data_IF_763858558164
#
_entry.id   IF_763858558164
#
_cell.length_a   1.000
_cell.length_b   1.000
_cell.length_c   1.000
_cell.angle_alpha   90.00
_cell.angle_beta   90.00
_cell.angle_gamma   90.00
#
_symmetry.space_group_name_H-M   'P 1'
#
loop_
_entity.id
_entity.type
_entity.pdbx_description
1 polymer ?
#
# COMPACT_ATOMS: atom_id res chain seq x y z
N UNK A 1 -13.86 -0.22 -5.67
CA UNK A 1 -12.82 0.78 -4.65
C UNK A 1 -12.90 0.39 -3.56
N UNK A 2 -11.71 1.02 -2.71
CA UNK A 2 -11.60 0.95 -1.45
C UNK A 2 -11.35 1.90 -0.51
N UNK A 3 -10.50 2.64 -1.28
CA UNK A 3 -10.25 3.84 -0.40
C UNK A 3 -10.49 5.23 -1.45
N UNK A 4 -10.78 6.77 -0.31
CA UNK A 4 -10.94 7.82 -1.30
C UNK A 4 -10.88 8.85 -0.30
N UNK A 5 -9.85 9.90 -0.78
CA UNK A 5 -9.55 11.53 0.02
C UNK A 5 -9.87 12.20 -1.06
N UNK A 6 -10.75 13.19 -0.41
CA UNK A 6 -10.51 14.85 -1.22
C UNK A 6 -9.08 15.34 -0.96
N UNK A 7 -8.63 16.21 -1.53
CA UNK A 7 -7.68 17.24 -1.24
C UNK A 7 -7.65 18.26 -0.55
N UNK A 8 -6.71 18.56 0.70
CA UNK A 8 -6.99 19.40 1.76
C UNK A 8 -7.50 20.68 0.71
N UNK A 9 -7.35 21.15 0.13
CA UNK A 9 -7.65 22.44 -0.91
C UNK A 9 -8.88 21.75 -2.00
N UNK A 10 -9.88 21.01 -1.54
CA UNK A 10 -10.17 20.46 -2.71
C UNK A 10 -11.44 21.46 -3.65
N UNK A 11 -11.83 22.32 -2.64
CA UNK A 11 -13.02 23.29 -3.00
C UNK A 11 -12.29 24.28 -3.94
N UNK A 12 -11.20 24.67 -3.92
CA UNK A 12 -9.88 25.59 -4.76
C UNK A 12 -9.23 24.99 -5.65
N UNK A 13 -9.37 23.68 -5.71
CA UNK A 13 -8.45 22.70 -6.77
C UNK A 13 -9.23 21.48 -7.25
N UNK A 14 -10.72 21.31 -7.19
CA UNK A 14 -11.50 20.00 -7.42
C UNK A 14 -10.53 18.56 -7.56
N UNK A 15 -9.74 18.61 -6.38
CA UNK A 15 -8.71 16.78 -7.21
C UNK A 15 -9.00 15.88 -5.70
N UNK A 16 -9.21 14.70 -6.21
CA UNK A 16 -9.87 13.73 -5.47
C UNK A 16 -8.89 12.92 -5.87
N UNK A 17 -8.76 11.68 -5.09
CA UNK A 17 -7.85 10.90 -4.63
C UNK A 17 -8.56 8.66 -4.64
N UNK A 18 -8.31 8.22 -5.70
CA UNK A 18 -8.79 7.18 -5.49
C UNK A 18 -7.71 5.32 -5.31
N UNK A 19 -8.34 4.40 -4.24
CA UNK A 19 -7.66 3.07 -4.11
C UNK A 19 -8.74 2.26 -4.22
N UNK A 20 -7.90 1.56 -5.56
CA UNK A 20 -8.56 0.43 -6.03
C UNK A 20 -7.63 -0.98 -6.18
N UNK A 21 -8.48 -2.06 -6.34
CA UNK A 21 -7.76 -2.91 -6.94
C UNK A 21 -8.10 -2.69 -8.90
N UNK A 22 -7.17 -3.00 -9.33
CA UNK A 22 -7.63 -3.09 -11.09
C UNK A 22 -7.66 -4.64 -11.15
N UNK A 23 -8.65 -4.61 -11.70
CA UNK A 23 -9.15 -6.04 -13.22
C UNK A 23 -7.75 -6.67 -13.60
N UNK A 24 -7.53 -7.98 -13.08
CA UNK A 24 -6.64 -8.49 -14.18
C UNK A 24 -6.58 -8.53 -15.63
N UNK A 25 -7.81 -8.53 -15.94
CA UNK A 25 -8.24 -9.09 -17.56
C UNK A 25 -7.58 -7.24 -17.90
N UNK A 26 -8.00 -6.40 -17.31
CA UNK A 26 -7.72 -4.51 -17.71
C UNK A 26 -5.85 -4.40 -17.35
N UNK A 27 -5.34 -5.17 -16.65
CA UNK A 27 -3.82 -4.83 -16.02
C UNK A 27 -3.47 -5.30 -17.19
N UNK A 28 -3.95 -6.89 -17.74
CA UNK A 28 -2.93 -7.32 -18.78
C UNK A 28 -2.85 -6.95 -20.09
N UNK A 29 -4.16 -6.59 -20.65
CA UNK A 29 -4.72 -6.23 -22.06
C UNK A 29 -5.11 -5.01 -22.39
N UNK A 30 -5.23 -4.19 -21.40
CA UNK A 30 -5.78 -2.71 -22.10
C UNK A 30 -4.83 -2.04 -22.78
N UNK A 31 -5.53 -1.14 -23.90
CA UNK A 31 -4.67 -1.06 -25.19
C UNK A 31 -4.43 -2.25 -25.95
N UNK A 32 -4.17 -3.21 -26.03
CA UNK A 32 -4.15 -3.98 -26.86
C UNK A 32 -5.71 -4.81 -27.41
N UNK A 33 -5.28 -5.30 -29.02
CA UNK A 33 -6.99 -5.98 -29.29
C UNK A 33 -7.14 -7.16 -28.76
N UNK A 34 -6.31 -7.59 -27.55
CA UNK A 34 -6.79 -8.54 -26.82
C UNK A 34 -8.29 -8.35 -25.11
N UNK A 35 -7.81 -6.46 -25.28
CA UNK A 35 -9.34 -5.73 -24.43
C UNK A 35 -10.06 -6.17 -24.87
N UNK A 36 -11.43 -6.83 -23.88
CA UNK A 36 -12.90 -6.62 -24.02
C UNK A 36 -13.01 -5.94 -23.06
N UNK A 37 -13.68 -4.85 -23.14
CA UNK A 37 -14.19 -3.59 -21.89
C UNK A 37 -15.67 -4.46 -20.75
N UNK A 38 -16.10 -5.75 -21.39
CA UNK A 38 -16.95 -6.53 -20.42
C UNK A 38 -16.11 -7.54 -20.28
N UNK A 39 -14.79 -7.92 -19.98
CA UNK A 39 -14.56 -8.99 -19.90
C UNK A 39 -14.00 -8.75 -18.01
N UNK A 40 -13.33 -9.07 -17.72
CA UNK A 40 -13.28 -9.83 -16.19
C UNK A 40 -12.19 -10.88 -16.21
N UNK A 41 -11.24 -10.91 -15.30
CA UNK A 41 -10.62 -12.14 -15.20
C UNK A 41 -10.54 -12.03 -13.25
N UNK A 42 -11.50 -12.94 -12.52
CA UNK A 42 -11.23 -13.23 -11.27
C UNK A 42 -10.41 -13.90 -10.42
N UNK A 43 -9.68 -14.07 -9.46
CA UNK A 43 -8.74 -14.71 -8.65
C UNK A 43 -7.57 -15.23 -9.21
N UNK A 44 -7.31 -14.35 -9.96
CA UNK A 44 -5.91 -14.22 -10.89
C UNK A 44 -5.31 -12.92 -9.78
N UNK A 45 -3.74 -13.00 -9.73
CA UNK A 45 -2.52 -11.85 -8.90
C UNK A 45 -3.18 -10.53 -9.59
N UNK A 46 -3.02 -9.07 -8.98
CA UNK A 46 -3.25 -8.16 -10.11
C UNK A 46 -2.88 -7.14 -9.36
N UNK A 47 -2.71 -5.84 -9.41
CA UNK A 47 -2.39 -4.96 -8.59
C UNK A 47 -3.83 -3.96 -7.57
N UNK A 48 -2.98 -3.09 -6.46
CA UNK A 48 -3.85 -1.87 -6.05
C UNK A 48 -2.91 -0.55 -6.60
N UNK A 49 -4.21 0.84 -7.22
CA UNK A 49 -3.69 1.31 -7.47
C UNK A 49 -4.21 2.38 -7.21
N UNK A 50 -3.64 3.84 -6.93
CA UNK A 50 -4.02 5.17 -6.73
C UNK A 50 -4.10 6.16 -7.78
N UNK A 51 -4.90 6.49 -8.22
CA UNK A 51 -5.10 7.72 -9.37
C UNK A 51 -5.52 9.21 -8.07
N UNK A 52 -5.53 9.85 -9.25
CA UNK A 52 -6.09 11.04 -8.86
C UNK A 52 -6.98 11.57 -9.65
N UNK A 53 -7.88 12.35 -9.88
CA UNK A 53 -9.02 13.08 -11.04
C UNK A 53 -9.37 14.77 -9.98
N UNK A 54 -9.80 15.38 -11.25
CA UNK A 54 -10.21 16.94 -11.34
C UNK A 54 -11.78 16.55 -11.23
N UNK A 55 -12.30 17.08 -10.38
CA UNK A 55 -14.01 17.27 -10.27
C UNK A 55 -13.93 19.21 -10.96
N UNK A 56 -15.24 18.73 -11.64
CA UNK A 56 -15.62 20.03 -12.64
C UNK A 56 -16.42 20.85 -11.73
N UNK A 57 -15.68 22.50 -12.03
CA UNK A 57 -16.20 23.34 -10.75
C UNK A 57 -17.17 23.69 -11.15
N UNK A 58 -17.38 24.14 -12.83
CA UNK A 58 -18.66 24.22 -13.51
C UNK A 58 -19.92 23.00 -13.47
N UNK A 59 -20.05 22.19 -12.89
CA UNK A 59 -21.25 21.52 -11.95
C UNK A 59 -21.19 21.69 -10.24
N UNK A 60 -20.48 22.44 -9.77
CA UNK A 60 -20.28 22.44 -8.52
C UNK A 60 -19.90 21.12 -7.74
N UNK A 61 -18.43 20.76 -8.50
CA UNK A 61 -17.60 19.66 -8.37
C UNK A 61 -19.00 18.35 -8.87
N UNK A 62 -20.06 17.74 -9.16
CA UNK A 62 -20.59 16.60 -9.16
C UNK A 62 -20.64 15.76 -10.24
N UNK A 63 -19.29 16.30 -11.21
CA UNK A 63 -18.78 15.47 -12.39
C UNK A 63 -17.11 15.69 -11.92
N UNK A 64 -16.79 14.63 -12.81
CA UNK A 64 -15.19 14.52 -12.78
C UNK A 64 -14.47 14.40 -14.06
N UNK A 65 -13.66 15.63 -14.38
CA UNK A 65 -13.21 15.20 -16.38
C UNK A 65 -12.30 13.97 -15.82
N UNK A 66 -13.20 12.88 -16.86
CA UNK A 66 -11.86 11.86 -16.88
C UNK A 66 -11.12 11.85 -17.60
N UNK A 67 -10.12 13.18 -17.92
CA UNK A 67 -9.06 13.13 -19.11
C UNK A 67 -8.18 13.45 -17.80
N UNK A 68 -8.53 14.25 -17.13
CA UNK A 68 -7.66 14.33 -15.70
C UNK A 68 -6.64 13.56 -14.77
N UNK A 69 -7.29 12.50 -15.38
CA UNK A 69 -6.69 10.97 -14.64
C UNK A 69 -5.23 10.73 -14.63
N UNK A 70 -4.72 10.88 -13.91
CA UNK A 70 -3.10 10.32 -13.10
C UNK A 70 -3.38 9.74 -12.09
N UNK A 71 -1.99 8.50 -12.52
CA UNK A 71 -2.04 7.12 -11.96
C UNK A 71 -0.81 7.64 -10.88
N UNK A 72 -0.66 7.52 -9.85
CA UNK A 72 -0.02 7.83 -8.49
C UNK A 72 1.28 6.68 -8.21
N UNK A 73 0.52 5.34 -8.16
CA UNK A 73 1.15 4.41 -7.72
C UNK A 73 0.23 3.04 -8.73
N UNK A 74 1.18 2.38 -9.21
CA UNK A 74 0.14 1.45 -10.23
C UNK A 74 0.06 1.60 -11.39
N UNK A 75 1.24 2.62 -12.18
CA UNK A 75 1.16 2.86 -13.49
C UNK A 75 1.41 1.74 -14.56
N UNK A 76 2.09 0.56 -13.65
CA UNK A 76 2.39 -0.95 -14.78
C UNK A 76 2.20 -2.19 -14.02
N UNK A 77 2.31 -2.81 -14.25
CA UNK A 77 1.77 -4.59 -13.47
C UNK A 77 3.02 -4.61 -12.69
N UNK A 78 4.12 -4.00 -12.76
CA UNK A 78 5.75 -4.18 -12.07
C UNK A 78 5.17 -3.10 -10.68
N UNK A 79 4.68 -1.48 -10.75
CA UNK A 79 4.91 -0.40 -10.01
C UNK A 79 3.58 -0.14 -9.08
N UNK A 80 2.28 -1.47 -9.44
CA UNK A 80 1.43 -1.51 -8.27
C UNK A 80 1.78 -2.13 -6.93
N UNK A 81 0.82 -1.54 -6.24
CA UNK A 81 0.80 -2.41 -4.85
C UNK A 81 0.00 -4.08 -5.03
N UNK A 82 1.09 -5.35 -4.97
CA UNK A 82 0.50 -6.69 -5.36
C UNK A 82 -0.36 -6.82 -4.53
N UNK A 83 -1.51 -7.44 -5.51
CA UNK A 83 -2.61 -8.07 -4.90
C UNK A 83 -2.93 -9.85 -5.20
N UNK A 84 -2.29 -10.49 -4.28
CA UNK A 84 -1.86 -11.47 -4.73
C UNK A 84 -2.81 -12.92 -3.83
N UNK A 85 -3.47 -12.47 -3.16
CA UNK A 85 -4.68 -13.34 -2.27
C UNK A 85 -6.05 -12.30 -2.71
N UNK A 86 -7.11 -13.18 -2.20
CA UNK A 86 -8.24 -12.66 -2.36
C UNK A 86 -8.70 -11.69 -0.71
N UNK A 87 -7.85 -11.40 -0.09
CA UNK A 87 -7.91 -10.65 1.34
C UNK A 87 -6.80 -9.68 1.58
N UNK A 88 -6.95 -8.80 2.54
CA UNK A 88 -5.96 -7.36 2.86
C UNK A 88 -5.29 -7.09 1.79
N UNK A 89 -6.08 -6.75 0.45
CA UNK A 89 -5.66 -5.50 -0.75
C UNK A 89 -5.61 -4.36 -0.26
N UNK A 90 -5.96 -3.43 -0.08
CA UNK A 90 -6.37 -2.58 0.05
C UNK A 90 -7.02 -1.74 1.21
N UNK A 91 -6.24 -0.50 1.91
CA UNK A 91 -7.24 0.34 2.96
C UNK A 91 -7.41 1.85 2.64
N UNK A 92 -7.07 2.24 3.19
CA UNK A 92 -7.64 3.67 3.29
C UNK A 92 -6.47 5.16 2.47
N UNK A 93 -7.26 6.10 2.04
CA UNK A 93 -6.15 7.02 1.74
C UNK A 93 -6.68 8.21 2.86
N UNK A 94 -5.19 9.16 3.48
CA UNK A 94 -5.79 9.98 4.37
C UNK A 94 -4.45 10.77 4.18
N UNK A 95 -4.78 12.31 3.76
CA UNK A 95 -3.89 13.39 4.09
C UNK A 95 -3.46 13.81 5.44
N UNK A 96 -2.00 13.77 5.25
CA UNK A 96 -1.17 14.13 6.32
C UNK A 96 -1.42 15.95 6.56
N UNK A 97 -0.84 16.11 8.02
CA UNK A 97 -1.05 17.24 7.97
C UNK A 97 -0.30 18.50 7.29
N UNK A 98 0.58 17.84 6.67
CA UNK A 98 1.78 18.39 5.85
C UNK A 98 1.59 18.55 4.27
N UNK A 99 0.44 17.75 4.22
CA UNK A 99 -0.36 17.95 2.91
C UNK A 99 0.35 16.68 1.87
N UNK A 100 0.60 15.82 2.63
CA UNK A 100 1.35 14.47 1.84
C UNK A 100 0.16 13.56 2.10
N UNK A 101 0.12 12.48 1.26
CA UNK A 101 -1.09 11.32 1.10
C UNK A 101 -0.51 10.23 1.80
N UNK A 102 -1.18 9.60 2.60
CA UNK A 102 -1.14 8.39 3.36
C UNK A 102 -1.72 7.46 2.31
N UNK A 103 -1.05 6.14 2.29
CA UNK A 103 -2.19 4.63 1.80
C UNK A 103 -1.83 4.12 2.41
N UNK A 104 -2.73 3.00 2.74
CA UNK A 104 -2.70 1.38 3.45
C UNK A 104 -2.04 0.21 2.57
N UNK A 105 -2.04 -0.39 2.55
CA UNK A 105 -1.78 -1.89 2.26
C UNK A 105 -1.44 -2.96 2.93
N UNK A 106 -2.34 -3.86 3.13
CA UNK A 106 -2.11 -5.14 3.72
C UNK A 106 -0.86 -5.81 3.06
N UNK A 107 -0.68 -7.41 3.32
CA UNK A 107 0.20 -8.09 3.38
C UNK A 107 0.06 -9.05 2.19
N UNK A 108 -0.89 -8.37 1.56
CA UNK A 108 -1.68 -9.29 0.32
C UNK A 108 -1.36 -10.83 0.62
N UNK A 109 -0.81 -11.50 1.52
CA UNK A 109 -1.44 -12.94 1.64
C UNK A 109 -2.74 -13.45 1.96
N UNK A 110 -2.57 -15.12 2.77
CA UNK A 110 -3.73 -15.32 2.37
C UNK A 110 -4.50 -15.59 3.72
N UNK A 111 -5.72 -15.28 3.93
CA UNK A 111 -6.06 -15.10 5.44
C UNK A 111 -6.48 -17.09 5.90
N UNK A 112 -6.12 -18.19 5.26
CA UNK A 112 -6.97 -18.63 5.84
C UNK A 112 -5.13 -20.16 6.28
N UNK A 113 -4.51 -19.95 5.39
CA UNK A 113 -2.79 -20.20 5.81
C UNK A 113 -1.75 -19.64 5.67
N UNK A 114 -0.78 -20.25 6.93
CA UNK A 114 0.43 -19.22 7.29
C UNK A 114 1.33 -19.46 5.16
N UNK A 115 1.08 -18.24 4.61
CA UNK A 115 2.11 -17.59 3.55
C UNK A 115 3.20 -17.39 3.75
N UNK A 116 4.25 -18.15 3.51
CA UNK A 116 5.48 -17.95 3.76
C UNK A 116 6.43 -17.40 2.38
N UNK A 117 5.21 -17.41 0.83
CA UNK A 117 5.88 -17.33 -0.51
C UNK A 117 6.51 -18.83 -0.97
N UNK A 118 6.76 -18.42 -2.31
CA UNK A 118 7.08 -19.64 -2.88
C UNK A 118 6.09 -20.07 -3.78
N UNK A 119 6.09 -21.68 -4.45
CA UNK A 119 5.34 -22.13 -5.59
C UNK A 119 4.57 -22.99 -4.29
N UNK A 120 4.16 -22.48 -3.48
CA UNK A 120 3.42 -23.26 -1.99
C UNK A 120 1.59 -22.96 -2.34
N UNK A 121 0.98 -24.04 -2.18
CA UNK A 121 -0.72 -23.32 -1.98
C UNK A 121 -1.10 -22.27 -0.67
N UNK A 122 -1.72 -21.27 -1.35
CA UNK A 122 -2.02 -20.16 -0.70
C UNK A 122 -1.38 -19.23 -0.99
N UNK A 123 -0.11 -19.37 -1.33
CA UNK A 123 0.51 -18.01 -2.11
C UNK A 123 0.62 -17.51 -3.32
N UNK A 124 0.86 -16.93 -3.87
CA UNK A 124 0.79 -15.85 -4.89
C UNK A 124 0.45 -17.25 -6.53
N UNK A 125 -0.36 -16.71 -6.95
CA UNK A 125 -0.93 -18.30 -7.87
C UNK A 125 -0.60 -17.24 -9.22
N UNK A 126 0.03 -16.50 -9.59
CA UNK A 126 0.46 -15.88 -10.84
C UNK A 126 1.00 -14.45 -10.89
N UNK A 127 1.15 -13.97 -9.67
CA UNK A 127 2.14 -12.53 -9.56
C UNK A 127 3.44 -12.88 -10.42
N UNK A 128 3.87 -14.14 -10.11
CA UNK A 128 5.74 -14.07 -10.04
C UNK A 128 5.74 -14.26 -11.62
N UNK A 129 4.75 -15.54 -12.26
CA UNK A 129 4.95 -15.54 -13.53
C UNK A 129 4.66 -14.07 -14.86
N UNK A 130 3.64 -13.45 -14.46
CA UNK A 130 2.83 -12.20 -15.13
C UNK A 130 4.13 -11.14 -14.56
N UNK A 131 4.83 -11.41 -13.82
CA UNK A 131 5.91 -9.68 -13.48
C UNK A 131 5.35 -8.72 -12.58
N UNK A 132 4.28 -8.94 -11.66
CA UNK A 132 3.65 -8.38 -10.37
C UNK A 132 4.70 -8.80 -9.40
N UNK A 133 5.15 -9.16 -9.05
CA UNK A 133 6.34 -9.51 -8.20
C UNK A 133 7.75 -10.23 -8.15
N UNK A 134 8.72 -9.52 -8.27
CA UNK A 134 9.83 -10.28 -8.04
C UNK A 134 10.22 -11.72 -7.45
N UNK A 135 11.42 -12.32 -7.45
CA UNK A 135 12.09 -13.48 -6.43
C UNK A 135 12.04 -12.73 -5.39
N UNK A 136 12.86 -11.52 -4.81
CA UNK A 136 12.85 -11.35 -3.63
C UNK A 136 11.56 -10.99 -2.99
N UNK A 137 10.19 -10.82 -3.53
CA UNK A 137 9.06 -9.94 -3.22
C UNK A 137 7.79 -11.61 -2.47
N UNK A 138 8.37 -12.71 -3.57
CA UNK A 138 7.99 -14.12 -3.66
C UNK A 138 7.93 -14.57 -1.84
N UNK A 139 7.94 -13.96 -0.65
CA UNK A 139 8.05 -14.16 0.70
C UNK A 139 6.47 -14.00 1.12
N UNK A 140 5.11 -14.46 0.45
CA UNK A 140 3.92 -14.51 1.38
C UNK A 140 4.01 -13.16 2.46
N UNK A 141 3.44 -13.68 3.60
CA UNK A 141 3.05 -12.26 4.63
C UNK A 141 4.75 -11.54 5.07
N UNK A 142 5.40 -12.26 4.68
CA UNK A 142 6.84 -11.49 5.55
C UNK A 142 7.04 -10.32 4.56
N UNK A 143 6.54 -10.02 3.38
CA UNK A 143 6.67 -8.34 2.67
C UNK A 143 6.25 -7.81 3.58
N UNK A 144 5.22 -7.84 4.12
CA UNK A 144 5.32 -6.84 5.31
C UNK A 144 6.37 -5.87 6.15
N UNK A 145 7.71 -7.39 6.49
CA UNK A 145 8.68 -6.76 6.57
C UNK A 145 9.77 -6.09 5.63
N UNK A 146 9.37 -6.58 4.40
CA UNK A 146 10.28 -6.38 3.28
C UNK A 146 10.48 -4.66 2.71
N UNK A 147 11.28 -3.71 2.73
CA UNK A 147 10.86 -2.96 2.31
C UNK A 147 10.91 -2.52 0.68
N UNK A 148 11.13 -3.69 0.12
CA UNK A 148 11.56 -3.59 -1.48
C UNK A 148 10.17 -3.86 -1.55
N UNK A 149 8.97 -4.39 -0.66
CA UNK A 149 7.47 -4.49 -1.22
C UNK A 149 6.46 -3.41 -0.77
N UNK A 150 5.38 -2.97 -1.55
CA UNK A 150 4.36 -1.90 -0.84
C UNK A 150 3.49 -2.60 0.21
N UNK A 151 3.55 -4.07 0.17
CA UNK A 151 2.13 -5.00 1.15
C UNK A 151 2.76 -4.71 2.64
N UNK A 152 1.73 -4.70 3.41
CA UNK A 152 2.19 -4.57 4.99
C UNK A 152 2.63 -3.47 5.27
N UNK A 153 1.83 -2.16 4.64
CA UNK A 153 2.81 -0.69 4.83
C UNK A 153 1.74 -0.35 5.03
N UNK A 154 2.20 1.57 5.39
CA UNK A 154 1.35 2.05 5.76
C UNK A 154 2.87 3.09 4.58
N UNK A 155 2.37 3.83 3.38
CA UNK A 155 2.85 3.93 2.32
C UNK A 155 3.08 5.99 2.50
N UNK A 156 3.61 6.93 2.25
CA UNK A 156 3.65 8.16 2.34
C UNK A 156 4.10 8.97 1.08
N UNK A 157 3.14 9.52 0.24
CA UNK A 157 3.83 9.79 -1.28
C UNK A 157 3.28 11.56 -1.16
N UNK A 158 3.75 11.92 -2.23
CA UNK A 158 3.73 13.36 -2.83
C UNK A 158 2.09 13.54 -3.78
N UNK A 159 1.00 13.79 -3.35
CA UNK A 159 0.07 13.51 -3.63
C UNK A 159 -0.02 14.03 -5.45
N UNK A 160 1.04 15.05 -5.75
CA UNK A 160 0.80 15.73 -6.98
C UNK A 160 1.93 14.56 -8.16
N UNK A 161 2.83 14.34 -7.92
CA UNK A 161 3.99 13.19 -8.63
C UNK A 161 3.72 11.42 -8.27
N UNK A 162 3.07 11.11 -6.94
CA UNK A 162 2.74 10.10 -6.66
C UNK A 162 4.49 9.38 -5.98
N UNK A 163 5.69 10.13 -6.37
CA UNK A 163 6.56 9.48 -5.87
C UNK A 163 6.65 9.82 -4.18
N UNK A 164 7.71 8.90 -3.38
CA UNK A 164 8.08 8.93 -1.73
C UNK A 164 8.63 10.65 -1.92
N UNK A 165 8.27 10.72 -0.44
CA UNK A 165 8.48 12.20 0.16
C UNK A 165 9.87 12.25 0.74
N UNK A 166 10.96 12.92 0.46
CA UNK A 166 12.30 13.12 0.72
C UNK A 166 12.25 12.93 2.24
N UNK A 167 11.06 13.06 2.84
CA UNK A 167 11.59 13.00 4.73
C UNK A 167 11.12 11.73 4.80
N UNK A 168 10.76 10.72 4.43
CA UNK A 168 10.17 9.00 4.56
C UNK A 168 11.87 8.73 5.20
N UNK A 169 11.27 7.69 5.86
CA UNK A 169 12.87 6.94 6.48
C UNK A 169 13.66 6.16 6.00
N UNK A 170 12.91 5.86 4.77
CA UNK A 170 13.94 4.67 4.15
C UNK A 170 13.94 5.32 2.27
N UNK A 171 13.67 6.43 2.30
CA UNK A 171 14.31 7.27 0.98
C UNK A 171 15.12 7.52 0.20
N UNK A 172 15.17 6.67 -0.54
CA UNK A 172 16.09 6.65 -1.72
C UNK A 172 16.11 7.80 -2.68
N UNK A 173 17.40 9.43 -2.92
CA UNK A 173 17.11 9.97 -3.82
C UNK A 173 17.27 9.37 -5.19
N UNK A 174 17.94 8.27 -4.93
CA UNK A 174 18.24 7.93 -6.67
C UNK A 174 16.96 7.27 -7.81
N UNK A 175 16.19 6.90 -6.22
CA UNK A 175 14.88 5.99 -6.82
C UNK A 175 13.52 5.97 -5.93
N UNK A 176 13.27 7.85 -5.87
CA UNK A 176 11.96 8.12 -5.28
C UNK A 176 10.82 7.46 -5.39
N UNK A 177 10.45 6.70 -6.59
CA UNK A 177 9.50 5.61 -7.33
C UNK A 177 9.71 4.17 -6.43
N UNK A 178 10.96 4.08 -5.69
CA UNK A 178 10.79 2.74 -5.33
C UNK A 178 9.92 2.24 -4.05
N UNK A 179 9.35 0.86 -3.79
CA UNK A 179 9.04 0.74 -2.55
C UNK A 179 9.21 1.32 -1.60
N UNK A 180 10.60 1.12 -1.46
CA UNK A 180 11.02 1.96 0.04
C UNK A 180 11.42 3.20 -0.15
N UNK A 181 11.25 3.84 -1.06
CA UNK A 181 10.95 5.49 -0.42
C UNK A 181 9.84 5.83 -0.16
N UNK A 182 8.66 5.14 -0.86
CA UNK A 182 7.47 5.17 -0.49
C UNK A 182 6.86 4.86 1.09
N UNK A 183 7.64 4.30 1.76
CA UNK A 183 7.80 3.60 3.51
C UNK A 183 7.69 4.81 3.59
N UNK A 184 6.39 5.08 4.82
CA UNK A 184 6.47 5.51 6.17
C UNK A 184 6.34 4.73 7.63
N UNK A 185 5.80 3.47 7.34
CA UNK A 185 5.14 2.27 8.81
C UNK A 185 5.28 1.03 8.12
N UNK A 186 5.97 0.12 8.39
CA UNK A 186 5.69 -1.38 7.90
C UNK A 186 5.02 -2.36 9.04
N UNK A 187 5.27 -3.60 8.62
CA UNK A 187 4.74 -4.40 9.73
C UNK A 187 3.50 -4.74 9.95
N UNK A 188 2.10 -4.70 8.68
CA UNK A 188 0.82 -4.43 9.18
C UNK A 188 0.08 -5.39 8.43
N UNK A 189 -0.64 -6.20 9.21
CA UNK A 189 -1.89 -7.51 8.18
C UNK A 189 -2.25 -6.60 7.47
N UNK A 190 -3.30 -6.17 7.55
CA UNK A 190 -4.50 -5.57 6.68
C UNK A 190 -4.73 -4.08 7.50
N UNK A 191 -3.86 -3.40 7.34
CA UNK A 191 -4.33 -1.66 8.19
C UNK A 191 -5.65 -1.19 7.05
N UNK A 192 -7.03 -1.48 7.61
CA UNK A 192 -8.02 -1.56 6.73
C UNK A 192 -8.39 -0.16 6.73
N UNK A 193 -8.41 0.65 7.79
CA UNK A 193 -8.37 2.04 7.91
C UNK A 193 -7.65 2.81 8.80
N UNK A 194 -7.62 4.12 8.68
CA UNK A 194 -6.69 5.00 9.35
C UNK A 194 -7.21 6.34 8.98
N UNK A 195 -7.07 6.83 10.11
CA UNK A 195 -7.31 8.61 10.15
C UNK A 195 -6.18 9.40 11.07
N UNK A 196 -6.21 10.55 10.92
CA UNK A 196 -5.19 11.15 10.92
C UNK A 196 -5.89 12.01 12.53
N UNK A 197 -4.79 12.11 13.51
CA UNK A 197 -5.01 12.64 15.21
C UNK A 197 -5.51 14.30 14.50
N UNK A 198 -6.13 15.29 14.84
CA UNK A 198 -6.42 16.10 14.68
C UNK A 198 -5.19 17.16 15.39
N UNK A 199 -4.45 17.81 15.23
CA UNK A 199 -3.91 18.97 16.06
C UNK A 199 -2.26 18.43 16.01
N UNK A 200 -2.00 17.45 15.10
CA UNK A 200 -0.65 16.95 15.69
C UNK A 200 0.24 17.11 13.98
N UNK A 201 1.19 17.03 13.99
CA UNK A 201 1.84 17.32 13.12
C UNK A 201 2.82 18.65 12.29
N UNK A 202 3.87 18.65 11.77
CA UNK A 202 3.94 19.85 10.99
C UNK A 202 3.42 19.97 9.48
N UNK A 203 3.31 21.41 9.61
CA UNK A 203 2.29 21.57 7.63
C UNK A 203 3.97 21.43 6.51
N UNK A 204 5.11 21.61 7.28
CA UNK A 204 6.38 21.78 6.36
C UNK A 204 6.26 20.22 5.92
N UNK A 205 6.60 19.56 4.75
CA UNK A 205 6.47 17.90 4.52
C UNK A 205 8.24 17.47 4.54
N UNK A 206 8.88 18.63 4.26
CA UNK A 206 10.71 18.45 5.15
C UNK A 206 11.19 17.95 6.05
N UNK A 207 10.32 18.34 7.21
CA UNK A 207 10.40 17.97 8.32
C UNK A 207 10.25 16.73 8.90
N UNK A 208 9.34 15.79 8.18
CA UNK A 208 9.37 14.36 8.35
C UNK A 208 8.34 14.05 9.53
N UNK A 209 7.22 15.37 9.71
CA UNK A 209 6.29 15.07 10.91
C UNK A 209 5.13 15.16 10.80
N UNK A 210 4.45 14.20 9.96
CA UNK A 210 2.94 14.15 9.21
C UNK A 210 1.74 14.32 10.20
N UNK A 211 2.25 14.05 11.16
CA UNK A 211 1.24 14.18 11.90
C UNK A 211 0.68 12.61 12.66
N UNK A 212 0.31 12.65 14.31
CA UNK A 212 -0.25 11.06 14.15
C UNK A 212 -0.91 10.26 13.62
N UNK A 213 -1.00 9.03 13.29
CA UNK A 213 -1.71 8.09 12.41
C UNK A 213 -2.54 7.19 13.80
N UNK A 214 -3.82 6.88 13.95
CA UNK A 214 -4.40 5.94 13.97
C UNK A 214 -4.51 4.89 13.25
N UNK A 215 -4.47 3.48 13.50
CA UNK A 215 -4.34 2.40 12.40
C UNK A 215 -5.10 1.50 12.86
N UNK A 216 -5.86 1.28 12.01
CA UNK A 216 -6.62 -0.55 13.14
C UNK A 216 -6.53 -1.44 11.73
N UNK A 217 -5.63 -2.20 11.83
CA UNK A 217 -5.45 -3.44 11.93
C UNK A 217 -5.70 -4.76 12.09
N UNK A 218 -6.53 -5.68 11.18
CA UNK A 218 -6.88 -7.30 11.22
C UNK A 218 -5.86 -7.91 11.56
N UNK A 219 -5.66 -8.74 12.62
CA UNK A 219 -4.96 -9.49 12.81
C UNK A 219 -5.34 -10.78 12.24
N UNK A 220 -4.49 -11.91 12.59
CA UNK A 220 -4.49 -13.27 12.12
C UNK A 220 -5.66 -14.35 13.32
N UNK A 221 -5.86 -14.34 14.30
CA UNK A 221 -6.58 -15.21 15.30
C UNK A 221 -6.90 -14.76 16.63
N UNK A 222 -6.11 -14.00 17.20
CA UNK A 222 -5.78 -12.98 18.62
C UNK A 222 -6.68 -12.12 18.98
N UNK A 223 -6.33 -11.32 17.68
CA UNK A 223 -6.79 -10.04 18.67
C UNK A 223 -7.03 -8.90 16.98
N UNK A 224 -7.56 -8.25 16.81
CA UNK A 224 -7.77 -6.89 16.09
C UNK A 224 -6.74 -5.91 16.82
N UNK A 225 -5.97 -4.78 16.16
CA UNK A 225 -5.52 -3.74 16.32
C UNK A 225 -5.44 -2.46 16.31
N UNK A 226 -5.44 -1.71 17.25
CA UNK A 226 -5.10 -0.21 16.96
C UNK A 226 -3.79 0.62 17.70
N UNK A 227 -3.46 0.85 16.11
CA UNK A 227 -1.97 1.05 15.92
C UNK A 227 -1.94 2.75 16.09
N UNK A 228 -1.15 3.29 17.04
CA UNK A 228 -0.70 4.66 16.75
C UNK A 228 0.33 4.89 16.13
N UNK A 229 0.44 5.57 15.35
CA UNK A 229 2.02 5.89 14.24
C UNK A 229 2.36 6.54 14.44
N UNK A 230 3.16 7.18 14.93
CA UNK A 230 3.68 8.86 15.90
C UNK A 230 4.77 9.49 15.76
N UNK A 231 5.76 8.38 14.74
CA UNK A 231 6.92 8.30 14.08
C UNK A 231 6.94 7.71 12.90
N UNK A 232 8.49 8.32 12.13
CA UNK A 232 8.79 7.66 11.09
C UNK A 232 9.38 6.42 11.41
N UNK A 233 9.48 5.41 10.47
CA UNK A 233 10.04 4.20 10.28
C UNK A 233 9.48 3.33 11.60
N UNK A 234 7.98 3.35 12.04
CA UNK A 234 7.65 2.22 13.19
C UNK A 234 7.17 1.12 12.60
N UNK A 235 7.67 -0.10 13.21
CA UNK A 235 7.00 -1.57 12.86
C UNK A 235 6.25 -2.24 14.19
N UNK A 236 4.96 -2.54 13.22
CA UNK A 236 4.22 -2.97 14.06
C UNK A 236 4.51 -4.88 14.17
N UNK A 237 5.41 -5.02 13.60
CA UNK A 237 5.61 -6.68 14.09
C UNK A 237 5.03 -7.88 13.02
N UNK A 238 4.01 -7.37 12.22
CA UNK A 238 3.31 -8.32 11.69
C UNK A 238 4.26 -9.24 10.49
N UNK A 239 4.73 -10.19 9.80
CA UNK A 239 4.14 -11.30 10.39
C UNK A 239 4.60 -12.16 12.07
N UNK A 240 5.85 -11.64 12.72
CA UNK A 240 6.42 -12.11 13.59
C UNK A 240 5.68 -12.22 14.63
N UNK A 241 5.04 -11.04 14.58
CA UNK A 241 4.33 -10.99 15.63
C UNK A 241 2.92 -10.45 15.56
N UNK A 242 1.75 -10.76 16.11
CA UNK A 242 0.42 -10.72 16.01
C UNK A 242 0.24 -9.46 17.32
N UNK A 243 0.03 -8.09 17.14
CA UNK A 243 -0.27 -7.45 18.23
C UNK A 243 1.23 -7.48 19.23
N UNK A 244 1.26 -7.88 20.25
CA UNK A 244 2.09 -7.98 21.27
C UNK A 244 2.75 -9.64 21.73
N UNK A 245 2.26 -10.01 21.10
CA UNK A 245 2.64 -11.47 20.94
C UNK A 245 3.42 -12.03 20.35
N UNK A 246 4.19 -12.83 19.71
CA UNK A 246 5.05 -13.65 18.42
C UNK A 246 4.33 -14.47 18.10
N UNK A 247 4.08 -14.44 16.69
CA UNK A 247 3.13 -15.68 16.06
C UNK A 247 3.73 -17.03 15.43
N UNK A 248 3.90 -17.92 16.36
CA UNK A 248 5.14 -19.05 15.76
C UNK A 248 5.05 -19.73 14.63
N UNK A 249 3.76 -19.39 13.81
CA UNK A 249 3.99 -19.96 12.51
C UNK A 249 4.80 -18.61 11.48
N UNK A 250 5.12 -17.90 11.88
CA UNK A 250 5.81 -17.24 11.55
C UNK A 250 7.57 -16.99 11.92
N UNK A 251 7.48 -16.68 12.60
CA UNK A 251 8.37 -16.89 13.75
C UNK A 251 9.56 -17.62 14.04
N UNK A 252 9.34 -18.50 13.33
CA UNK A 252 9.98 -20.42 13.45
C UNK A 252 10.58 -20.16 12.45
N UNK A 253 10.04 -20.01 11.02
CA UNK A 253 10.44 -19.92 9.68
C UNK A 253 11.62 -18.98 9.11
N UNK A 254 12.87 -19.68 8.69
CA UNK A 254 13.25 -18.88 7.79
C UNK A 254 12.68 -18.76 6.73
N UNK A 255 12.56 -17.57 6.35
CA UNK A 255 12.10 -17.30 4.94
C UNK A 255 13.23 -16.34 4.15
N UNK A 256 14.18 -16.76 2.73
CA UNK A 256 15.04 -16.41 2.26
C UNK A 256 14.21 -14.73 2.06
N UNK A 257 14.81 -14.15 3.08
CA UNK A 257 14.76 -12.49 2.92
C UNK A 257 15.68 -11.80 3.16
N UNK A 258 16.75 -11.71 2.53
CA UNK A 258 17.93 -11.17 1.97
C UNK A 258 18.41 -9.73 2.21
N UNK A 259 16.85 -8.92 2.27
CA UNK A 259 16.82 -7.54 2.38
C UNK A 259 16.15 -6.93 3.49
N UNK A 260 15.54 -7.95 4.23
CA UNK A 260 14.56 -7.91 5.33
C UNK A 260 15.66 -6.92 6.66
N UNK A 261 15.28 -5.73 7.27
CA UNK A 261 15.65 -5.16 8.13
C UNK A 261 15.33 -5.98 9.52
N UNK A 262 16.64 -6.33 9.98
CA UNK A 262 16.50 -7.27 11.25
C UNK A 262 17.59 -5.82 12.05
N UNK A 263 16.63 -5.41 12.80
CA UNK A 263 17.20 -4.04 14.07
C UNK A 263 18.38 -4.62 15.29
N UNK A 264 17.75 -6.58 15.26
CA UNK A 264 18.79 -7.17 16.09
C UNK A 264 20.29 -7.33 15.55
N UNK A 265 20.52 -7.21 14.22
CA UNK A 265 21.70 -7.47 13.73
C UNK A 265 22.87 -5.90 13.28
N UNK A 266 22.55 -5.24 14.09
CA UNK A 266 23.90 -3.88 13.74
C UNK A 266 24.67 -3.84 14.87
#
# INVERSE_FOLDING_TARGET
MLGFALDPAFLANGRIYLLYVVDHHHLAHFGTPAYDPNSDEYFLDTIGRVTRYTCDASTGFRSVDPASRMVLVGESISTGIPVLNQSHGLGALVFGADGTLFVSAGDNASYDESDHGGPVLGSSNTGRAEGIIDLAQDVGSYRAQFLGSLDGKVLRIDPATGDGVGSNPFFDTAAPRSPRSRVWALGFRNPFRMVLRPGTGSADPTVGDPGTLYVTDVGWTLREDLDVGDAPAMNFGWPLHEGLTPEPLFAGVDALNRESWNPLFL
#
